data_IF_109028062176
#
_entry.id   IF_109028062176
#
_cell.length_a   1.000
_cell.length_b   1.000
_cell.length_c   1.000
_cell.angle_alpha   90.00
_cell.angle_beta   90.00
_cell.angle_gamma   90.00
#
_symmetry.space_group_name_H-M   'P 1'
#
loop_
_entity.id
_entity.type
_entity.pdbx_description
1 polymer ?
#
# COMPACT_ATOMS: atom_id res chain seq x y z
N UNK A 1 25.22 -18.16 -6.65
CA UNK A 1 23.77 -17.85 -5.54
C UNK A 1 24.04 -16.11 -5.16
N UNK A 2 22.77 -16.25 -4.45
CA UNK A 2 22.94 -14.52 -4.62
C UNK A 2 22.92 -14.19 -2.70
N UNK A 3 23.35 -13.45 -2.34
CA UNK A 3 23.53 -13.18 -0.90
C UNK A 3 22.99 -11.82 -0.63
N UNK A 4 21.73 -12.00 0.05
CA UNK A 4 21.30 -10.29 0.65
C UNK A 4 22.18 -9.83 1.97
N UNK A 5 22.45 -8.83 2.12
CA UNK A 5 23.05 -8.34 3.30
C UNK A 5 21.71 -7.63 3.95
N UNK A 6 21.87 -7.87 5.23
CA UNK A 6 20.85 -7.26 6.27
C UNK A 6 20.63 -5.97 5.91
N UNK A 7 21.61 -5.19 5.81
CA UNK A 7 21.73 -3.92 6.31
C UNK A 7 21.33 -3.15 4.37
N UNK A 8 21.51 -3.82 2.74
CA UNK A 8 21.25 -3.53 2.36
C UNK A 8 19.86 -3.43 1.58
N UNK A 9 19.15 -4.76 2.54
CA UNK A 9 17.46 -4.68 2.33
C UNK A 9 17.03 -4.05 3.28
N UNK A 10 17.23 -3.59 4.62
CA UNK A 10 16.32 -2.67 5.48
C UNK A 10 16.66 -1.66 4.96
N UNK A 11 17.63 -0.91 4.03
CA UNK A 11 18.13 0.51 3.65
C UNK A 11 17.08 0.25 2.52
N UNK A 12 17.12 -0.79 1.84
CA UNK A 12 16.03 -0.72 0.40
C UNK A 12 14.37 -0.67 0.87
N UNK A 13 14.23 -0.98 2.24
CA UNK A 13 12.52 -1.06 2.34
C UNK A 13 12.39 0.56 2.64
N UNK A 14 13.25 1.04 3.73
CA UNK A 14 13.03 2.40 4.18
C UNK A 14 13.14 3.39 3.11
N UNK A 15 13.66 2.97 2.18
CA UNK A 15 13.70 4.17 0.97
C UNK A 15 12.69 3.95 0.32
N UNK A 16 12.56 2.56 0.24
CA UNK A 16 11.06 2.20 -1.17
C UNK A 16 10.20 3.25 -0.10
N UNK A 17 9.42 2.94 1.01
CA UNK A 17 8.71 3.83 1.60
C UNK A 17 8.87 5.43 1.58
N UNK A 18 9.97 5.75 1.80
CA UNK A 18 10.02 7.36 1.55
C UNK A 18 9.84 7.99 0.18
N UNK A 19 10.05 7.34 -0.84
CA UNK A 19 10.10 7.17 -1.83
C UNK A 19 8.46 7.27 -2.70
N UNK A 20 7.73 6.56 -2.16
CA UNK A 20 6.28 6.00 -2.69
C UNK A 20 5.42 7.06 -1.59
N UNK A 21 6.04 7.67 -0.14
CA UNK A 21 4.93 8.46 0.34
C UNK A 21 5.30 9.69 -0.48
N UNK A 22 5.78 10.18 -1.58
CA UNK A 22 6.10 11.65 -2.28
C UNK A 22 5.93 11.63 -3.93
N UNK A 23 6.08 10.51 -4.57
CA UNK A 23 6.26 9.97 -5.71
C UNK A 23 4.81 9.35 -5.87
N UNK A 24 3.94 9.46 -6.57
CA UNK A 24 2.88 8.95 -7.55
C UNK A 24 3.45 8.16 -8.87
N UNK A 25 2.99 6.93 -9.08
CA UNK A 25 3.41 6.01 -10.32
C UNK A 25 3.41 6.80 -11.10
N UNK A 26 3.93 7.05 -12.30
CA UNK A 26 3.66 7.71 -14.02
C UNK A 26 2.37 7.29 -14.46
N UNK A 27 1.97 5.92 -14.38
CA UNK A 27 0.60 5.35 -15.12
C UNK A 27 -0.15 5.91 -14.14
N UNK A 28 -0.35 6.34 -12.81
CA UNK A 28 -1.13 7.04 -12.02
C UNK A 28 -1.73 8.08 -12.99
N UNK A 29 -0.43 9.04 -12.39
CA UNK A 29 -1.07 10.11 -12.87
C UNK A 29 -1.43 10.55 -14.43
N UNK A 30 -1.03 9.77 -15.32
CA UNK A 30 -1.24 9.53 -17.08
C UNK A 30 -2.92 8.95 -16.43
N UNK A 31 -3.13 8.03 -15.75
CA UNK A 31 -4.81 7.95 -15.89
C UNK A 31 -5.33 9.24 -15.37
N UNK A 32 -4.88 9.53 -13.56
CA UNK A 32 -5.64 10.66 -13.64
C UNK A 32 -6.10 11.76 -14.40
N UNK A 33 -4.97 12.17 -14.93
CA UNK A 33 -5.00 13.35 -16.30
C UNK A 33 -5.69 13.14 -17.42
N UNK A 34 -5.86 11.94 -17.83
CA UNK A 34 -7.18 11.69 -19.03
C UNK A 34 -8.37 11.61 -18.11
N UNK A 35 -8.42 11.45 -17.03
CA UNK A 35 -9.72 11.02 -16.03
C UNK A 35 -10.01 12.80 -16.17
N UNK A 36 -9.18 13.69 -15.71
CA UNK A 36 -9.34 14.88 -15.42
C UNK A 36 -9.78 15.85 -17.05
N UNK A 37 -9.20 15.07 -18.01
CA UNK A 37 -9.78 15.75 -19.44
C UNK A 37 -11.09 14.99 -19.99
N UNK A 38 -11.63 14.13 -19.46
CA UNK A 38 -13.39 13.32 -19.74
C UNK A 38 -14.21 14.22 -18.57
N UNK A 39 -13.86 14.73 -17.93
CA UNK A 39 -14.84 15.20 -16.27
C UNK A 39 -15.12 16.17 -17.02
N UNK A 40 -16.86 16.51 -16.60
CA UNK A 40 -17.58 17.28 -17.12
C UNK A 40 -17.82 18.16 -15.98
N UNK A 41 -18.08 17.82 -14.59
CA UNK A 41 -18.17 18.20 -13.77
C UNK A 41 -17.49 19.49 -12.94
N UNK A 42 -17.55 20.54 -13.12
CA UNK A 42 -16.47 21.54 -12.59
C UNK A 42 -15.81 21.26 -11.35
N UNK A 43 -16.74 20.70 -10.08
CA UNK A 43 -16.06 20.37 -8.64
C UNK A 43 -15.27 19.30 -8.99
N UNK A 44 -16.11 18.37 -9.34
CA UNK A 44 -15.26 16.96 -9.54
C UNK A 44 -13.18 17.54 -10.51
N UNK A 45 -13.82 17.86 -11.88
CA UNK A 45 -12.81 18.88 -12.50
C UNK A 45 -11.37 19.37 -11.43
N UNK A 46 -11.93 20.24 -10.72
CA UNK A 46 -10.86 21.23 -9.82
C UNK A 46 -10.51 20.14 -8.71
N UNK A 47 -11.21 19.81 -7.98
CA UNK A 47 -10.63 18.17 -7.18
C UNK A 47 -9.49 17.61 -7.88
N UNK A 48 -9.32 16.94 -8.85
CA UNK A 48 -8.19 16.42 -9.80
C UNK A 48 -7.54 17.31 -10.24
N UNK A 49 -7.72 18.53 -10.37
CA UNK A 49 -6.74 19.61 -10.43
C UNK A 49 -5.78 19.86 -9.62
N UNK A 50 -6.44 19.81 -8.36
CA UNK A 50 -5.52 20.35 -6.79
C UNK A 50 -4.68 19.17 -6.82
N UNK A 51 -5.52 17.45 -7.23
CA UNK A 51 -4.28 16.73 -7.07
C UNK A 51 -3.76 15.99 -7.46
N UNK A 52 -3.14 16.72 -8.98
CA UNK A 52 -2.57 16.91 -9.54
C UNK A 52 -1.34 17.86 -9.63
N UNK A 53 -1.98 18.74 -8.99
CA UNK A 53 -0.55 20.07 -8.56
C UNK A 53 -0.45 19.32 -7.26
N UNK A 54 -0.98 19.13 -6.28
CA UNK A 54 -0.01 18.17 -5.01
C UNK A 54 0.43 17.54 -5.41
N UNK A 55 0.57 16.42 -6.15
CA UNK A 55 1.79 15.59 -6.50
C UNK A 55 2.73 16.02 -7.09
N UNK A 56 2.52 17.03 -8.03
CA UNK A 56 3.75 18.08 -8.58
C UNK A 56 4.31 18.28 -7.30
N UNK A 57 3.78 19.39 -6.48
CA UNK A 57 4.67 20.26 -5.34
C UNK A 57 4.82 18.82 -4.30
N UNK A 58 4.71 17.86 -3.60
CA UNK A 58 5.53 16.99 -3.44
C UNK A 58 6.56 16.34 -3.99
N UNK A 59 6.27 15.70 -4.96
CA UNK A 59 7.67 15.33 -6.04
C UNK A 59 8.84 16.19 -6.08
N UNK A 60 8.41 17.66 -5.94
CA UNK A 60 9.40 18.64 -6.01
C UNK A 60 9.77 19.36 -4.65
N UNK A 61 9.62 18.83 -3.94
CA UNK A 61 10.05 19.40 -2.45
C UNK A 61 10.09 18.61 -1.32
N UNK A 62 9.64 17.23 -2.00
CA UNK A 62 9.93 15.50 -0.91
C UNK A 62 8.95 15.52 -0.14
N UNK A 63 7.72 16.10 -0.04
CA UNK A 63 6.45 16.32 0.87
C UNK A 63 5.88 14.79 0.57
N UNK A 64 4.96 14.09 2.31
CA UNK A 64 4.57 13.47 1.93
C UNK A 64 2.77 13.80 1.01
N UNK A 65 2.94 12.99 0.13
CA UNK A 65 1.75 13.28 -0.76
C UNK A 65 0.33 13.37 0.17
N UNK A 66 -0.17 12.91 1.17
CA UNK A 66 -1.12 12.68 2.22
C UNK A 66 -0.69 12.95 4.04
N UNK A 67 -1.69 13.58 4.60
CA UNK A 67 -1.20 13.38 6.26
C UNK A 67 -1.52 11.93 6.26
N UNK A 68 -2.10 10.72 5.24
CA UNK A 68 -2.39 9.40 5.89
C UNK A 68 -1.34 8.63 5.16
N UNK A 69 -0.62 8.49 5.90
CA UNK A 69 0.89 7.85 5.28
C UNK A 69 0.78 6.23 4.94
N UNK A 70 -0.70 5.81 5.57
CA UNK A 70 -1.08 4.50 5.57
C UNK A 70 -0.18 3.44 6.10
N UNK A 71 -0.94 2.31 6.42
CA UNK A 71 -0.30 1.23 6.72
C UNK A 71 0.94 0.66 5.82
N UNK A 72 2.14 0.22 6.33
CA UNK A 72 2.97 -0.29 5.58
C UNK A 72 2.59 -1.60 5.56
N UNK A 73 2.49 -2.24 3.81
CA UNK A 73 2.03 -3.55 3.27
C UNK A 73 3.27 -3.79 2.07
N UNK A 74 3.80 -4.76 2.64
CA UNK A 74 5.39 -5.24 2.05
C UNK A 74 5.08 -6.77 1.40
N UNK A 75 4.89 -6.74 0.02
CA UNK A 75 4.64 -8.08 -0.59
C UNK A 75 6.22 -8.61 -0.99
N UNK A 76 6.31 -10.01 -0.91
CA UNK A 76 8.04 -10.20 -1.02
C UNK A 76 8.13 -11.84 -1.53
N UNK A 77 8.62 -11.75 -2.65
CA UNK A 77 8.89 -13.47 -3.40
C UNK A 77 10.24 -13.72 -3.17
N UNK A 78 10.80 -14.43 -2.20
CA UNK A 78 11.95 -14.90 -2.13
C UNK A 78 12.40 -16.25 -2.92
N UNK A 79 13.94 -16.42 -3.72
CA UNK A 79 13.77 -17.06 -4.08
C UNK A 79 14.37 -18.19 -3.29
N UNK A 80 14.16 -19.65 -3.81
CA UNK A 80 14.83 -20.69 -2.81
C UNK A 80 16.48 -20.66 -2.72
N UNK A 81 17.16 -20.22 -4.03
CA UNK A 81 18.38 -20.32 -3.37
C UNK A 81 19.17 -19.06 -3.05
N UNK A 82 18.17 -18.01 -2.55
CA UNK A 82 18.46 -16.79 -1.72
C UNK A 82 19.50 -17.45 -0.68
N UNK A 83 20.78 -16.38 -0.28
CA UNK A 83 21.16 -16.63 1.63
C UNK A 83 21.44 -15.57 2.22
N UNK A 84 21.06 -15.25 3.12
CA UNK A 84 21.10 -13.89 3.99
C UNK A 84 22.18 -14.06 4.79
N UNK A 85 22.47 -12.99 4.27
CA UNK A 85 23.83 -12.16 5.66
C UNK A 85 23.25 -11.58 6.78
N UNK A 86 22.42 -12.23 7.28
CA UNK A 86 21.64 -11.48 8.51
C UNK A 86 21.63 -12.02 9.31
N UNK A 87 21.49 -11.14 11.02
CA UNK A 87 21.63 -12.03 12.51
C UNK A 87 19.80 -11.76 12.65
N UNK A 88 18.95 -10.45 11.66
CA UNK A 88 17.60 -10.66 12.08
C UNK A 88 16.68 -11.68 11.15
N UNK A 89 15.51 -11.84 11.49
CA UNK A 89 14.72 -12.77 10.47
C UNK A 89 14.52 -11.38 9.85
N UNK A 90 13.70 -11.64 8.30
CA UNK A 90 13.23 -11.44 7.64
C UNK A 90 12.13 -10.81 7.61
N UNK A 91 11.01 -10.44 8.28
CA UNK A 91 10.35 -10.26 9.19
C UNK A 91 10.76 -8.61 9.58
N UNK A 92 11.67 -8.97 10.94
CA UNK A 92 12.24 -8.11 11.82
C UNK A 92 13.03 -7.29 11.05
N UNK A 93 14.01 -7.52 9.34
CA UNK A 93 14.60 -6.76 8.50
C UNK A 93 12.89 -5.53 7.98
N UNK A 94 12.00 -6.01 7.50
CA UNK A 94 11.00 -5.41 7.08
C UNK A 94 10.86 -4.23 8.00
N UNK A 95 10.42 -4.87 9.28
CA UNK A 95 9.56 -3.83 10.27
C UNK A 95 10.85 -2.95 10.67
N UNK A 96 12.30 -3.30 10.91
CA UNK A 96 13.12 -1.86 10.62
C UNK A 96 13.31 -1.04 9.94
N UNK A 97 13.40 -1.57 8.36
CA UNK A 97 13.14 -1.00 7.36
C UNK A 97 11.88 -0.16 7.09
N UNK A 98 10.86 0.05 8.22
CA UNK A 98 9.36 0.36 7.99
C UNK A 98 9.95 1.88 9.17
N UNK A 99 10.57 1.08 10.04
CA UNK A 99 10.46 1.96 11.20
C UNK A 99 11.56 3.02 11.31
N UNK A 100 12.76 2.83 10.09
CA UNK A 100 13.62 3.80 10.00
C UNK A 100 12.97 4.80 9.05
N UNK A 101 12.25 4.26 7.78
CA UNK A 101 11.24 5.13 6.88
C UNK A 101 10.21 6.57 7.60
N UNK A 102 9.89 6.30 8.65
CA UNK A 102 9.00 6.72 9.29
C UNK A 102 9.26 7.15 10.40
N UNK A 103 10.56 7.18 11.04
CA UNK A 103 11.43 8.27 11.74
C UNK A 103 12.61 8.70 11.61
N UNK A 104 12.56 9.16 10.16
CA UNK A 104 13.63 9.73 9.47
C UNK A 104 13.55 11.11 9.48
N UNK A 105 14.16 11.73 10.23
CA UNK A 105 14.48 13.20 10.71
C UNK A 105 13.97 14.14 9.32
N UNK A 106 14.77 13.79 8.47
CA UNK A 106 15.04 14.48 7.27
C UNK A 106 14.03 14.77 6.45
N UNK A 107 12.86 13.83 6.54
CA UNK A 107 11.17 13.57 6.22
C UNK A 107 10.41 12.62 6.95
N UNK A 108 9.79 13.05 8.04
CA UNK A 108 9.07 12.39 8.89
C UNK A 108 7.62 11.92 8.52
N UNK A 109 7.13 11.02 8.21
CA UNK A 109 6.50 10.28 8.00
C UNK A 109 5.42 10.24 9.15
N UNK A 110 3.72 10.17 9.04
CA UNK A 110 3.17 10.51 10.22
C UNK A 110 3.01 8.95 10.19
N UNK A 111 3.08 8.41 11.68
CA UNK A 111 3.14 6.77 12.26
C UNK A 111 1.46 7.06 12.72
N UNK A 112 0.42 5.88 11.89
CA UNK A 112 -0.90 5.49 12.23
C UNK A 112 -1.09 4.23 12.74
N UNK A 113 -0.09 3.52 12.81
CA UNK A 113 -0.69 2.24 13.19
C UNK A 113 -0.68 2.05 15.15
N UNK A 114 -1.59 1.40 15.16
CA UNK A 114 -1.70 1.25 16.79
C UNK A 114 -1.92 0.06 17.58
N UNK A 115 -1.24 0.33 18.04
CA UNK A 115 -0.69 -1.04 19.08
C UNK A 115 -2.18 -0.99 20.08
N UNK A 116 -2.51 -2.63 20.38
CA UNK A 116 -4.05 -2.54 21.21
C UNK A 116 -5.03 -1.89 20.60
N UNK A 117 -5.36 -2.71 19.19
CA UNK A 117 -6.41 -1.71 18.70
C UNK A 117 -7.60 -1.66 19.56
N UNK A 118 -8.46 -2.73 19.96
CA UNK A 118 -9.52 -3.25 20.94
C UNK A 118 -8.84 -2.48 21.95
N UNK A 119 -7.90 -2.15 22.98
CA UNK A 119 -7.70 -1.65 24.36
C UNK A 119 -7.10 -0.22 24.28
N UNK A 120 -5.94 -0.09 24.69
CA UNK A 120 -5.36 1.09 24.92
C UNK A 120 -5.46 2.26 23.72
N UNK A 121 -5.19 1.61 22.65
CA UNK A 121 -5.05 2.15 21.24
C UNK A 121 -3.79 2.98 20.85
N UNK A 122 -2.93 3.00 21.28
CA UNK A 122 -1.74 3.75 21.64
C UNK A 122 -1.32 3.34 19.86
N UNK A 123 -0.81 4.68 19.67
CA UNK A 123 0.34 4.80 18.39
C UNK A 123 1.95 4.23 18.57
N UNK A 124 2.18 3.56 17.88
CA UNK A 124 3.41 3.04 17.38
C UNK A 124 4.68 4.24 17.48
N UNK A 125 4.50 5.19 16.85
CA UNK A 125 5.05 5.57 16.73
C UNK A 125 6.02 5.82 15.58
N UNK A 126 6.23 4.33 14.68
CA UNK A 126 7.77 4.15 14.23
C UNK A 126 6.41 3.54 12.94
N UNK A 127 5.15 3.33 12.77
CA UNK A 127 4.34 2.49 11.84
C UNK A 127 4.65 0.96 12.08
N UNK A 128 4.94 0.30 12.95
CA UNK A 128 5.47 -0.86 12.98
C UNK A 128 4.14 -1.29 13.58
N UNK A 129 3.80 -2.79 13.12
CA UNK A 129 3.79 -3.73 12.67
C UNK A 129 3.71 -3.50 11.32
N UNK A 130 4.61 -4.03 9.98
CA UNK A 130 4.04 -4.22 8.90
C UNK A 130 3.33 -5.54 8.42
N UNK A 131 2.05 -4.67 7.35
CA UNK A 131 1.66 -6.06 6.91
C UNK A 131 2.39 -7.04 5.84
N UNK A 132 3.34 -8.08 6.30
CA UNK A 132 3.93 -8.62 5.39
C UNK A 132 3.11 -9.75 4.84
N UNK A 133 3.65 -10.13 3.41
CA UNK A 133 2.83 -11.32 2.26
C UNK A 133 4.13 -11.48 1.73
N UNK A 134 4.64 -13.27 2.23
CA UNK A 134 5.67 -13.27 2.11
C UNK A 134 5.26 -15.13 0.81
N UNK A 135 5.95 -15.07 -0.09
CA UNK A 135 5.70 -16.11 -1.43
C UNK A 135 7.67 -17.34 -1.30
N UNK A 136 7.66 -17.87 -1.70
CA UNK A 136 8.92 -18.99 -2.14
C UNK A 136 8.69 -19.13 -3.33
N UNK A 137 9.73 -18.64 -4.12
CA UNK A 137 9.65 -18.78 -4.98
C UNK A 137 11.19 -19.64 -6.09
N UNK A 138 10.66 -20.41 -7.17
CA UNK A 138 12.19 -21.09 -8.18
C UNK A 138 13.03 -19.75 -8.00
N UNK A 139 14.65 -19.83 -8.22
CA UNK A 139 15.55 -18.81 -8.37
C UNK A 139 16.02 -18.07 -7.58
N UNK A 140 17.36 -16.86 -7.04
CA UNK A 140 18.29 -16.75 -6.84
C UNK A 140 17.64 -15.26 -6.45
N UNK A 141 16.40 -14.49 -6.57
CA UNK A 141 16.41 -13.29 -6.30
C UNK A 141 15.44 -12.90 -5.39
N UNK A 142 15.41 -11.83 -4.64
CA UNK A 142 13.84 -10.87 -3.83
C UNK A 142 13.57 -9.86 -4.35
N UNK A 143 12.34 -10.15 -4.76
CA UNK A 143 11.20 -9.26 -5.28
C UNK A 143 10.41 -8.68 -4.06
N UNK A 144 11.06 -7.59 -3.93
CA UNK A 144 10.28 -6.94 -3.05
C UNK A 144 8.94 -5.48 -4.10
N UNK A 145 8.07 -5.83 -3.41
CA UNK A 145 7.11 -4.24 -3.54
C UNK A 145 6.23 -4.13 -2.12
N UNK A 146 6.40 -2.34 -2.14
CA UNK A 146 6.17 -1.81 -1.24
C UNK A 146 5.06 -1.07 -1.35
N UNK A 147 3.70 -0.68 -0.40
CA UNK A 147 2.22 -0.64 -0.68
C UNK A 147 2.42 0.46 0.87
N UNK A 148 1.86 1.61 0.32
CA UNK A 148 1.05 2.32 1.50
C UNK A 148 -0.19 2.61 1.67
N UNK A 149 -0.84 1.66 2.72
CA UNK A 149 -2.58 1.43 2.43
C UNK A 149 -3.48 2.49 3.11
N UNK A 150 -3.88 3.72 2.87
CA UNK A 150 -4.55 4.64 3.69
C UNK A 150 -5.60 4.10 4.28
N UNK A 151 -5.77 4.52 5.22
CA UNK A 151 -6.58 3.72 6.53
C UNK A 151 -8.23 4.48 6.25
N UNK A 152 -8.44 5.49 5.38
CA UNK A 152 -10.10 5.90 4.68
C UNK A 152 -10.00 4.22 3.34
N UNK A 153 -9.04 3.80 2.89
CA UNK A 153 -9.77 3.30 1.84
C UNK A 153 -9.64 1.77 2.21
N UNK A 154 -8.78 1.48 3.33
CA UNK A 154 -8.94 0.39 3.96
C UNK A 154 -10.15 0.11 4.53
N UNK A 155 -10.54 0.95 5.07
CA UNK A 155 -12.29 1.02 5.65
C UNK A 155 -12.96 1.36 5.18
N UNK A 156 -12.92 0.64 3.55
CA UNK A 156 -13.89 0.89 2.69
C UNK A 156 -14.14 -0.07 1.85
N UNK A 157 -13.01 -1.17 2.55
CA UNK A 157 -13.05 -2.53 1.38
C UNK A 157 -14.17 -3.35 1.92
N UNK A 158 -14.64 -4.14 1.22
CA UNK A 158 -16.08 -5.19 1.15
C UNK A 158 -15.62 -6.47 1.19
N UNK A 159 -15.81 -7.27 1.95
CA UNK A 159 -16.15 -8.79 1.51
C UNK A 159 -17.53 -9.34 1.59
N UNK A 160 -18.12 -10.29 0.74
CA UNK A 160 -18.78 -10.65 0.53
C UNK A 160 -19.14 -12.25 -0.05
N UNK A 161 -19.60 -13.08 1.20
CA UNK A 161 -19.78 -14.13 0.39
C UNK A 161 -21.10 -14.67 -0.44
N UNK A 162 -21.05 -14.78 -1.59
CA UNK A 162 -21.96 -15.03 -2.99
C UNK A 162 -22.48 -16.46 -2.56
N UNK A 163 -23.41 -16.79 -3.29
CA UNK A 163 -23.68 -18.37 -3.10
C UNK A 163 -23.28 -18.33 -5.39
N UNK A 164 -23.57 -19.64 -5.48
CA UNK A 164 -23.00 -20.24 -7.42
C UNK A 164 -24.01 -19.42 -7.67
N UNK A 165 -25.20 -19.39 -7.41
CA UNK A 165 -26.33 -18.27 -8.48
C UNK A 165 -25.76 -17.33 -8.61
N UNK A 166 -25.65 -16.28 -7.82
CA UNK A 166 -25.78 -14.82 -7.00
C UNK A 166 -24.19 -14.49 -8.50
N UNK A 167 -24.93 -13.12 -8.84
CA UNK A 167 -24.25 -12.56 -10.24
C UNK A 167 -22.99 -11.47 -9.66
N UNK A 168 -21.57 -12.01 -9.13
CA UNK A 168 -20.63 -10.65 -8.85
C UNK A 168 -20.76 -9.33 -9.67
N UNK A 169 -21.09 -9.22 -10.62
CA UNK A 169 -21.15 -7.88 -11.37
C UNK A 169 -22.21 -6.83 -10.67
N UNK A 170 -23.52 -7.47 -10.44
CA UNK A 170 -24.62 -7.03 -9.68
C UNK A 170 -24.57 -6.64 -8.20
N UNK A 171 -23.67 -7.66 -7.84
CA UNK A 171 -23.25 -7.49 -6.20
C UNK A 171 -22.32 -6.28 -6.62
N UNK A 172 -21.14 -5.86 -7.01
CA UNK A 172 -19.88 -4.69 -7.37
C UNK A 172 -21.34 -3.45 -7.57
N UNK A 173 -21.84 -4.34 -8.57
CA UNK A 173 -22.23 -2.16 -8.98
C UNK A 173 -23.67 -1.64 -7.82
N UNK A 174 -24.68 -3.32 -7.18
CA UNK A 174 -24.89 -2.00 -5.90
C UNK A 174 -24.30 -1.70 -4.83
N UNK A 175 -23.57 -2.31 -4.59
CA UNK A 175 -22.15 -1.85 -3.64
C UNK A 175 -21.72 -1.50 -3.04
N UNK A 176 -21.04 -0.31 -4.68
CA UNK A 176 -19.84 0.94 -5.00
C UNK A 176 -21.12 1.81 -4.19
N UNK A 177 -22.16 2.47 -5.27
CA UNK A 177 -22.66 3.28 -4.65
C UNK A 177 -22.77 3.79 -3.16
N UNK A 178 -22.90 2.87 -2.11
CA UNK A 178 -23.14 2.52 -0.33
C UNK A 178 -22.14 2.90 0.34
N UNK A 179 -20.73 2.75 -0.60
CA UNK A 179 -19.54 2.67 0.03
C UNK A 179 -19.34 4.71 0.66
N UNK A 180 -19.45 5.16 -0.05
CA UNK A 180 -19.43 6.77 0.07
C UNK A 180 -18.38 7.14 -0.33
N UNK A 181 -18.33 8.70 0.14
CA UNK A 181 -17.05 9.30 -0.35
C UNK A 181 -15.65 8.91 0.58
N UNK A 182 -15.40 8.22 1.36
CA UNK A 182 -14.53 8.46 2.60
C UNK A 182 -13.11 7.30 2.61
N UNK A 183 -13.31 7.11 1.01
CA UNK A 183 -12.19 6.52 0.41
C UNK A 183 -11.10 7.13 -0.25
N UNK A 184 -11.10 8.45 -0.67
CA UNK A 184 -10.67 9.49 -0.65
C UNK A 184 -10.93 9.37 -2.53
N UNK A 185 -11.57 10.20 -3.00
CA UNK A 185 -11.98 10.40 -4.35
C UNK A 185 -10.62 10.80 -5.42
N UNK A 186 -10.24 10.72 -6.83
CA UNK A 186 -10.90 9.66 -7.47
C UNK A 186 -10.62 8.31 -6.78
N UNK A 187 -11.21 6.77 -6.67
CA UNK A 187 -11.09 6.35 -6.46
C UNK A 187 -11.07 4.85 -7.85
N UNK A 188 -9.66 3.80 -7.00
CA UNK A 188 -9.39 2.99 -8.33
C UNK A 188 -9.96 2.02 -7.78
N UNK A 189 -11.04 0.99 -8.78
CA UNK A 189 -11.20 -0.49 -8.21
C UNK A 189 -10.43 -1.64 -8.40
N UNK A 190 -9.96 -2.09 -7.71
CA UNK A 190 -9.63 -3.43 -7.43
C UNK A 190 -10.66 -4.79 -6.81
N UNK A 191 -10.75 -5.30 -7.88
CA UNK A 191 -12.38 -6.77 -7.11
C UNK A 191 -11.24 -7.59 -7.85
N UNK A 192 -11.90 -8.98 -6.38
CA UNK A 192 -10.68 -10.25 -6.25
C UNK A 192 -11.81 -10.87 -5.97
N UNK A 193 -11.60 -11.92 -7.07
CA UNK A 193 -12.74 -13.10 -6.28
C UNK A 193 -11.90 -14.39 -6.21
N UNK A 194 -12.10 -15.24 -5.13
CA UNK A 194 -11.72 -16.22 -5.00
C UNK A 194 -12.53 -17.45 -4.46
N UNK A 195 -12.15 -18.63 -4.93
CA UNK A 195 -12.99 -20.18 -5.10
C UNK A 195 -12.06 -20.62 -3.94
N UNK A 196 -12.29 -20.91 -2.90
CA UNK A 196 -11.67 -22.23 -2.00
C UNK A 196 -11.61 -23.49 -2.97
N UNK A 197 -10.26 -23.92 -2.94
CA UNK A 197 -9.82 -24.99 -3.91
C UNK A 197 -11.03 -26.29 -2.97
N UNK A 198 -11.59 -27.11 -3.64
CA UNK A 198 -12.30 -28.47 -2.84
C UNK A 198 -10.99 -29.22 -2.60
N UNK A 199 -10.97 -29.82 -1.01
CA UNK A 199 -9.88 -30.15 -0.97
C UNK A 199 -10.32 -31.92 -1.58
N UNK A 200 -9.38 -32.84 -2.08
CA UNK A 200 -9.90 -33.70 -2.83
C UNK A 200 -10.16 -34.84 -1.58
N UNK A 201 -11.31 -35.48 -1.65
CA UNK A 201 -11.76 -36.30 -0.84
C UNK A 201 -11.14 -37.58 -0.75
#
# INVERSE_FOLDING_TARGET
>A
MTVIKQEDFIQSICDAFQFISYYHPKDYIDALYKAWQKEENPAAKDAMTQILVNSRMCAENNRPICQDTGIATVFLKVGMNVQWDADMSVEEMVNEGVRRAYTWEGNTLRASVLADPAGKRQNTKDNTPAVIHMSIVPGDKVEVTCAAKGGGSENKSKLAMLNPSDNIVDWVLKTIPTMGAGWCLPAFWVSASAVRPKKPC
#
